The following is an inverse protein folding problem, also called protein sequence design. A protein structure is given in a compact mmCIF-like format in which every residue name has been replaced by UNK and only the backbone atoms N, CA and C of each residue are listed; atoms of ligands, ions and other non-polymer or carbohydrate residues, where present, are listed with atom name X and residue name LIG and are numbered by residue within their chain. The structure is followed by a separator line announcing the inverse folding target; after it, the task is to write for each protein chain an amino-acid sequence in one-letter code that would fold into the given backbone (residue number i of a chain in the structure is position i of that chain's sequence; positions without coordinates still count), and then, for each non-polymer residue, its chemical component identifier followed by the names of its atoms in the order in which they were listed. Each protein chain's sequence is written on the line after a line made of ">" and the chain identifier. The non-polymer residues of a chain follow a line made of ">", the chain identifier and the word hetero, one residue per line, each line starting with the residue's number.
data_IF_848477319287
#
_entry.id   IF_848477319287
#
_cell.length_a   1.000
_cell.length_b   1.000
_cell.length_c   1.000
_cell.angle_alpha   90.00
_cell.angle_beta   90.00
_cell.angle_gamma   90.00
#
_symmetry.space_group_name_H-M   'P 1'
#
loop_
_entity.id
_entity.type
_entity.pdbx_description
1 polymer ?
#
# COMPACT_ATOMS: atom_id res chain seq x y z
N UNK A 1 19.48 12.36 14.24
CA UNK A 1 20.04 10.96 14.07
C UNK A 1 19.06 10.27 15.05
N UNK A 2 18.08 9.90 14.53
CA UNK A 2 17.64 8.46 14.99
C UNK A 2 16.69 7.82 13.69
N UNK A 3 18.21 6.86 13.03
CA UNK A 3 18.19 5.72 12.02
C UNK A 3 17.60 4.83 13.18
N UNK A 4 16.64 4.34 13.57
CA UNK A 4 15.37 3.48 14.14
C UNK A 4 14.71 2.98 13.10
N UNK A 5 15.53 2.00 11.86
CA UNK A 5 14.49 1.25 10.65
C UNK A 5 13.95 0.39 11.33
N UNK A 6 13.06 0.84 11.29
CA UNK A 6 11.85 -0.30 11.69
C UNK A 6 11.26 -1.37 10.54
N UNK A 7 11.53 -2.38 10.58
CA UNK A 7 10.80 -3.37 9.46
C UNK A 7 9.43 -3.11 9.55
N UNK A 8 8.68 -2.98 8.11
CA UNK A 8 7.21 -3.28 7.64
C UNK A 8 7.15 -4.29 7.21
N UNK A 9 5.95 -4.96 7.38
CA UNK A 9 5.31 -6.14 7.32
C UNK A 9 4.20 -6.42 6.60
N UNK A 10 3.99 -6.97 5.45
CA UNK A 10 2.54 -7.23 5.09
C UNK A 10 2.48 -8.75 4.75
N UNK A 11 0.71 -9.45 5.17
CA UNK A 11 0.59 -10.75 4.48
C UNK A 11 -0.96 -10.93 4.96
N UNK A 12 -0.93 -12.33 4.71
CA UNK A 12 -2.61 -13.20 5.22
C UNK A 12 -2.53 -13.25 7.23
N UNK A 13 -1.30 -12.49 7.70
CA UNK A 13 -1.46 -12.89 9.19
C UNK A 13 -2.48 -12.15 9.86
N UNK A 14 -2.65 -13.15 10.80
CA UNK A 14 -3.83 -12.32 11.96
C UNK A 14 -3.11 -12.11 13.56
N UNK A 15 -2.32 -12.51 13.78
CA UNK A 15 -1.22 -12.13 14.69
C UNK A 15 0.18 -12.44 14.49
N UNK A 16 0.76 -11.66 15.65
CA UNK A 16 2.49 -11.67 15.40
C UNK A 16 2.68 -11.32 16.70
N UNK A 17 3.89 -12.64 17.07
CA UNK A 17 3.95 -12.69 18.90
C UNK A 17 3.10 -12.87 19.62
N UNK A 18 1.89 -13.28 19.18
CA UNK A 18 1.38 -13.14 20.47
C UNK A 18 -0.40 -12.30 20.35
N UNK A 19 0.02 -11.02 19.83
CA UNK A 19 -0.44 -9.85 19.73
C UNK A 19 -1.43 -10.01 18.29
N UNK A 20 -2.24 -9.72 18.48
CA UNK A 20 -3.39 -9.30 17.41
C UNK A 20 -2.80 -8.41 16.55
N UNK A 21 -2.97 -9.04 15.13
CA UNK A 21 -2.65 -7.80 14.07
C UNK A 21 -2.93 -8.11 12.80
N UNK A 22 -4.41 -7.11 12.41
CA UNK A 22 -4.74 -7.81 11.47
C UNK A 22 -4.00 -7.19 10.00
N UNK A 23 -3.00 -7.89 9.73
CA UNK A 23 -2.32 -8.12 8.40
C UNK A 23 -0.82 -6.93 7.98
N UNK A 24 -0.89 -5.56 8.65
CA UNK A 24 0.45 -4.80 8.41
C UNK A 24 1.21 -4.85 9.93
N UNK A 25 2.36 -5.13 10.11
CA UNK A 25 2.89 -4.98 11.47
C UNK A 25 4.45 -4.33 11.01
N UNK A 26 4.34 -3.69 11.95
CA UNK A 26 6.31 -2.81 11.81
C UNK A 26 6.99 -3.47 13.24
N UNK A 27 7.89 -2.87 13.13
CA UNK A 27 9.00 -3.95 14.44
C UNK A 27 10.22 -2.76 14.51
N UNK A 28 10.57 -2.40 15.42
CA UNK A 28 12.04 -1.54 15.90
C UNK A 28 13.22 -2.95 15.31
N UNK A 29 13.97 -1.79 15.42
CA UNK A 29 15.51 -2.23 15.36
C UNK A 29 15.75 -3.95 15.85
N UNK A 30 15.31 -4.15 17.09
CA UNK A 30 15.26 -5.59 17.59
C UNK A 30 14.54 -6.68 17.20
N UNK A 31 13.56 -5.70 16.41
CA UNK A 31 12.36 -6.91 15.86
C UNK A 31 11.33 -6.65 17.14
N UNK A 32 10.97 -5.72 18.04
CA UNK A 32 9.56 -5.64 18.95
C UNK A 32 8.99 -5.30 18.21
N UNK A 33 7.30 -5.47 18.51
CA UNK A 33 6.32 -4.58 17.61
C UNK A 33 6.28 -4.02 17.96
N UNK A 34 5.83 -2.79 17.23
CA UNK A 34 5.75 -1.33 17.69
C UNK A 34 4.12 -1.30 17.32
N UNK A 35 3.57 -0.71 18.54
CA UNK A 35 2.13 -0.56 18.94
C UNK A 35 1.40 0.43 17.71
N UNK A 36 2.46 1.38 17.36
CA UNK A 36 1.97 2.50 16.51
C UNK A 36 1.07 2.22 15.05
N UNK A 37 1.43 1.54 14.56
CA UNK A 37 0.86 0.59 13.33
C UNK A 37 -0.11 -0.49 13.95
N UNK A 38 -1.21 -0.33 14.49
CA UNK A 38 -2.10 -1.15 14.46
C UNK A 38 -3.66 -0.73 14.05
N UNK A 39 -3.63 -0.56 12.37
CA UNK A 39 -4.74 -0.77 11.51
C UNK A 39 -5.54 -1.98 11.56
N UNK A 40 -6.84 -2.35 11.76
CA UNK A 40 -7.88 -3.14 10.72
C UNK A 40 -8.24 -3.25 9.98
N UNK A 41 -7.58 -4.20 8.67
CA UNK A 41 -8.24 -4.73 7.52
C UNK A 41 -8.51 -5.52 7.33
N UNK A 42 -9.71 -6.10 6.38
CA UNK A 42 -10.69 -6.78 6.51
C UNK A 42 -10.15 -8.06 5.36
N UNK A 43 -8.81 -7.93 4.48
CA UNK A 43 -8.45 -8.48 4.27
C UNK A 43 -6.90 -8.58 4.00
N UNK A 44 -6.28 -9.39 2.83
CA UNK A 44 -4.84 -9.51 3.58
C UNK A 44 -4.54 -8.60 2.72
N UNK A 45 -3.24 -7.98 3.11
CA UNK A 45 -2.09 -6.95 2.20
C UNK A 45 -0.83 -7.93 1.85
N UNK A 46 -0.99 -7.73 0.38
CA UNK A 46 -0.05 -8.30 -0.45
C UNK A 46 1.51 -7.38 -0.68
N UNK A 47 1.48 -6.10 -0.86
CA UNK A 47 2.14 -4.63 -1.37
C UNK A 47 2.58 -3.97 -0.21
N UNK A 48 3.54 -3.71 0.60
CA UNK A 48 3.86 -2.20 1.14
C UNK A 48 4.58 -1.27 0.66
N UNK A 49 4.96 -0.15 0.88
CA UNK A 49 6.10 0.58 0.44
C UNK A 49 5.79 2.01 1.74
N UNK A 50 7.24 2.63 1.71
CA UNK A 50 7.56 3.68 2.58
C UNK A 50 7.01 4.94 1.31
N UNK A 51 6.61 5.64 1.98
CA UNK A 51 6.98 7.34 1.39
C UNK A 51 7.95 8.22 1.97
N UNK A 52 7.99 9.33 1.61
CA UNK A 52 9.37 9.90 1.80
C UNK A 52 9.46 10.29 3.48
N UNK A 53 7.79 10.68 4.03
CA UNK A 53 7.56 11.41 5.25
C UNK A 53 7.62 10.17 6.26
N UNK A 54 7.80 9.25 5.84
CA UNK A 54 7.98 7.69 6.88
C UNK A 54 6.29 7.38 6.65
N UNK A 55 5.47 7.77 6.30
CA UNK A 55 4.23 7.28 5.79
C UNK A 55 4.12 5.76 4.95
N UNK A 56 3.31 4.47 5.58
CA UNK A 56 3.13 3.76 5.31
C UNK A 56 2.24 3.21 3.95
N UNK A 57 2.31 3.21 2.79
CA UNK A 57 1.43 3.06 1.79
C UNK A 57 1.05 1.01 1.20
N UNK A 58 0.16 0.46 1.39
CA UNK A 58 -0.71 -1.01 1.46
C UNK A 58 -1.23 -1.27 0.54
N UNK A 59 -1.00 -1.75 0.06
CA UNK A 59 -1.51 -2.71 -1.10
C UNK A 59 -2.49 -4.26 -0.79
N UNK A 60 -3.57 -4.61 -1.49
CA UNK A 60 -3.70 -5.99 -0.95
C UNK A 60 -5.40 -6.17 -1.83
N UNK A 61 -5.75 -7.33 -0.92
CA UNK A 61 -6.99 -7.50 -1.50
C UNK A 61 -8.46 -7.12 0.21
N UNK A 62 -7.86 -6.39 0.71
CA UNK A 62 -8.85 -5.74 1.60
C UNK A 62 -9.74 -4.55 0.62
N UNK A 63 -10.84 -4.91 1.52
CA UNK A 63 -12.30 -3.29 1.25
C UNK A 63 -12.52 -2.71 2.24
N UNK A 64 -11.88 -2.67 3.36
CA UNK A 64 -12.37 -1.80 4.28
C UNK A 64 -10.42 -1.76 5.62
N UNK A 65 -10.80 -0.30 5.86
CA UNK A 65 -9.59 -0.35 7.11
C UNK A 65 -10.56 0.24 7.87
N UNK A 66 -10.35 0.11 9.18
CA UNK A 66 -10.65 0.74 10.73
C UNK A 66 -12.42 0.67 10.17
N UNK A 67 -13.41 -0.22 9.71
CA UNK A 67 -14.41 0.26 9.79
C UNK A 67 -14.49 1.29 8.43
N UNK A 68 -13.78 1.67 7.45
CA UNK A 68 -14.23 2.53 6.77
C UNK A 68 -13.87 1.93 5.35
N UNK A 69 -14.80 2.06 4.57
CA UNK A 69 -14.50 1.66 2.99
C UNK A 69 -13.62 2.60 2.40
N UNK A 70 -12.18 1.43 2.77
CA UNK A 70 -10.78 1.85 1.71
C UNK A 70 -10.37 0.27 0.92
N UNK A 71 -10.65 -0.05 -0.09
CA UNK A 71 -10.52 -1.17 -0.92
C UNK A 71 -9.36 -0.99 -1.17
N UNK A 72 -7.84 -2.13 -1.16
CA UNK A 72 -7.12 -2.56 -2.07
C UNK A 72 -5.71 -1.31 -2.14
N UNK A 73 -6.10 -0.05 -1.85
CA UNK A 73 -4.84 1.17 -1.54
C UNK A 73 -5.19 1.45 -0.40
N UNK A 74 -4.26 1.69 0.47
CA UNK A 74 -4.58 2.42 1.69
C UNK A 74 -3.02 3.20 1.99
N UNK A 75 -2.64 4.46 2.78
CA UNK A 75 -2.31 5.13 3.40
C UNK A 75 -1.76 5.47 4.61
N UNK A 76 -1.08 5.33 5.43
CA UNK A 76 -0.93 5.41 6.80
C UNK A 76 -0.01 6.74 7.00
N UNK A 77 -0.41 7.26 8.27
CA UNK A 77 0.98 8.08 8.78
C UNK A 77 1.88 6.96 9.57
N UNK A 78 3.05 7.32 9.54
CA UNK A 78 3.80 6.82 10.52
C UNK A 78 3.18 6.57 11.94
N UNK A 79 2.61 7.29 13.02
CA UNK A 79 1.65 7.14 13.79
C UNK A 79 0.25 6.31 13.73
N UNK A 80 0.36 5.60 12.39
CA UNK A 80 -0.68 4.36 12.25
C UNK A 80 -1.94 4.76 11.82
N UNK A 81 -2.17 6.29 11.84
CA UNK A 81 -3.46 7.20 11.29
C UNK A 81 -4.22 6.66 9.84
N UNK A 82 -4.83 6.36 9.66
CA UNK A 82 -5.62 6.37 8.29
C UNK A 82 -5.57 7.81 7.72
N UNK A 83 -4.77 7.98 6.31
CA UNK A 83 -4.33 9.07 5.53
C UNK A 83 -6.06 9.16 4.91
N UNK A 84 -6.74 10.20 4.47
CA UNK A 84 -7.86 10.73 3.52
C UNK A 84 -7.50 10.07 2.64
N UNK A 85 -6.53 10.17 1.67
CA UNK A 85 -5.92 10.18 0.50
C UNK A 85 -4.70 9.39 0.66
N UNK A 86 -4.58 8.31 -0.83
CA UNK A 86 -5.68 7.98 -1.76
C UNK A 86 -6.28 7.02 -1.17
N UNK A 87 -7.73 7.69 -2.20
CA UNK A 87 -8.98 7.07 -1.56
C UNK A 87 -9.87 6.79 -3.30
N UNK A 88 -9.25 5.92 -3.62
CA UNK A 88 -9.52 5.21 -5.09
C UNK A 88 -10.28 3.94 -4.69
N UNK A 89 -10.94 3.54 -5.86
CA UNK A 89 -11.55 2.23 -5.86
C UNK A 89 -10.86 1.13 -7.04
N UNK A 90 -10.65 0.24 -6.84
CA UNK A 90 -10.14 -1.06 -7.66
C UNK A 90 -11.08 -1.82 -7.64
N UNK A 91 -11.52 -3.15 -8.64
CA UNK A 91 -12.45 -3.69 -8.59
C UNK A 91 -11.17 -4.81 -8.69
N UNK A 92 -9.96 -5.08 -8.71
CA UNK A 92 -9.34 -6.26 -8.15
C UNK A 92 -7.85 -5.99 -7.17
N UNK A 93 -7.39 -7.28 -6.61
CA UNK A 93 -6.33 -6.59 -5.83
C UNK A 93 -5.13 -6.65 -6.60
N UNK A 94 -4.67 -5.70 -5.53
CA UNK A 94 -3.06 -4.45 -5.77
C UNK A 94 -2.09 -5.74 -5.02
N UNK A 95 -0.92 -6.45 -6.45
CA UNK A 95 -0.08 -6.97 -5.30
C UNK A 95 1.47 -6.77 -5.06
N UNK A 96 1.74 -5.65 -6.17
CA UNK A 96 2.80 -4.88 -6.03
C UNK A 96 3.01 -3.40 -6.15
N UNK A 97 3.34 -2.56 -4.87
CA UNK A 97 3.37 -1.40 -5.45
C UNK A 97 5.03 -0.08 -5.04
N UNK A 98 5.26 0.74 -5.59
CA UNK A 98 6.27 1.40 -5.06
C UNK A 98 5.95 2.81 -5.49
N UNK A 99 7.30 3.40 -4.87
CA UNK A 99 7.16 5.07 -4.95
C UNK A 99 8.27 5.46 -5.66
N UNK A 100 7.34 6.47 -6.66
CA UNK A 100 8.63 7.24 -7.44
C UNK A 100 9.42 8.40 -6.78
N UNK A 101 10.19 8.91 -7.48
CA UNK A 101 10.91 10.06 -6.75
C UNK A 101 10.22 11.05 -7.12
N UNK A 102 9.42 11.38 -7.77
CA UNK A 102 8.23 12.39 -7.46
C UNK A 102 7.54 12.30 -6.14
N UNK A 103 7.33 11.04 -5.63
CA UNK A 103 6.59 10.94 -4.12
C UNK A 103 5.03 10.51 -5.26
N UNK A 104 4.53 10.11 -6.39
CA UNK A 104 3.88 9.17 -6.76
C UNK A 104 3.62 7.81 -7.08
N UNK A 105 2.65 7.01 -6.53
CA UNK A 105 2.57 5.31 -6.35
C UNK A 105 2.36 5.12 -7.78
N UNK A 106 3.30 3.95 -7.73
CA UNK A 106 3.15 2.67 -8.98
C UNK A 106 2.08 1.31 -8.59
N UNK A 107 1.36 1.19 -8.88
CA UNK A 107 0.36 0.10 -8.42
C UNK A 107 0.16 -0.86 -9.34
N UNK A 108 0.54 -2.03 -9.46
CA UNK A 108 0.20 -3.13 -10.06
C UNK A 108 -0.46 -4.11 -9.49
N UNK A 109 -1.25 -4.61 -10.37
CA UNK A 109 -1.86 -5.77 -9.92
C UNK A 109 -2.98 -6.48 -10.54
N UNK A 110 -4.08 -7.25 -10.21
CA UNK A 110 -5.20 -7.92 -11.24
C UNK A 110 -6.37 -7.05 -11.45
N UNK A 111 -6.37 -5.56 -11.31
CA UNK A 111 -7.36 -4.56 -11.53
C UNK A 111 -7.84 -4.54 -12.89
N UNK A 112 -8.74 -4.62 -13.29
CA UNK A 112 -9.10 -4.17 -14.55
C UNK A 112 -9.65 -2.65 -14.62
N UNK A 113 -10.22 -1.82 -13.22
CA UNK A 113 -10.71 -1.09 -13.62
C UNK A 113 -10.24 -0.02 -11.89
N UNK A 114 -9.98 1.56 -12.74
CA UNK A 114 -9.78 2.08 -11.01
C UNK A 114 -11.12 3.54 -11.32
N UNK A 115 -11.64 3.35 -10.03
CA UNK A 115 -12.89 4.26 -9.66
C UNK A 115 -13.60 4.18 -11.48
N UNK A 116 -14.32 2.96 -11.23
CA UNK A 116 -15.17 2.34 -12.77
C UNK A 116 -14.79 2.85 -14.26
N UNK A 117 -13.16 3.56 -14.42
CA UNK A 117 -12.77 3.42 -15.47
C UNK A 117 -11.54 2.51 -15.83
N UNK A 118 -11.68 2.46 -16.90
CA UNK A 118 -10.84 0.90 -17.31
C UNK A 118 -8.95 1.41 -17.42
N UNK A 119 -8.49 1.10 -16.69
CA UNK A 119 -7.00 0.74 -16.44
C UNK A 119 -6.89 -0.19 -15.70
N UNK A 120 -6.03 -1.49 -17.09
CA UNK A 120 -5.73 -2.56 -16.69
C UNK A 120 -4.97 -2.43 -16.07
N UNK A 121 -4.73 -3.22 -14.64
CA UNK A 121 -3.32 -3.84 -14.09
C UNK A 121 -2.27 -3.26 -13.19
N UNK A 122 -2.18 -1.71 -14.17
CA UNK A 122 -1.04 -1.04 -13.82
C UNK A 122 -1.25 0.31 -13.98
N UNK A 123 -1.22 1.47 -12.68
CA UNK A 123 -1.43 2.56 -12.57
C UNK A 123 -0.46 3.14 -12.01
N UNK A 124 -0.33 4.86 -12.39
CA UNK A 124 0.68 5.69 -11.28
C UNK A 124 -0.84 6.89 -10.83
N UNK A 125 -0.37 6.64 -9.91
CA UNK A 125 -1.46 7.28 -8.55
C UNK A 125 -0.50 8.32 -7.79
N UNK A 126 -1.07 9.72 -7.83
CA UNK A 126 -0.75 11.17 -6.65
C UNK A 126 -1.33 10.41 -5.74
N UNK A 127 -0.56 10.83 -4.35
CA UNK A 127 -0.73 11.08 -2.74
C UNK A 127 -2.05 11.49 -2.74
N UNK A 128 -2.16 12.34 -3.42
CA UNK A 128 -3.71 13.00 -3.21
C UNK A 128 -5.05 12.47 -3.90
N UNK A 129 -5.14 11.42 -4.62
CA UNK A 129 -6.05 10.25 -5.17
C UNK A 129 -6.18 10.61 -6.66
N UNK A 130 -4.94 11.25 -6.77
CA UNK A 130 -5.56 11.72 -8.63
C UNK A 130 -4.46 10.57 -9.32
N UNK A 131 -5.20 10.02 -10.40
CA UNK A 131 -4.58 9.19 -11.54
C UNK A 131 -4.00 9.95 -12.20
N UNK A 132 -2.83 9.52 -12.35
CA UNK A 132 -2.27 9.74 -14.25
C UNK A 132 -2.80 9.70 -15.37
N UNK A 133 -3.73 10.48 -15.94
CA UNK A 133 -4.27 9.76 -17.75
C UNK A 133 -3.03 9.64 -18.59
N UNK A 134 -1.96 10.31 -18.37
CA UNK A 134 -0.67 9.89 -19.54
C UNK A 134 0.33 8.80 -18.98
N UNK A 135 -0.10 8.01 -18.05
CA UNK A 135 0.79 6.74 -17.84
C UNK A 135 -0.02 5.44 -18.51
N UNK A 136 -0.33 4.99 -19.22
CA UNK A 136 -0.72 4.19 -19.88
C UNK A 136 -0.07 3.04 -20.88
N UNK A 137 0.36 2.01 -19.85
CA UNK A 137 1.44 0.59 -20.16
C UNK A 137 0.66 -0.12 -21.02
N UNK A 138 -0.51 -0.88 -20.03
CA UNK A 138 -1.62 -1.39 -20.73
C UNK A 138 -0.90 -2.78 -20.68
N UNK A 139 -0.77 -3.42 -19.62
CA UNK A 139 0.35 -5.15 -19.53
C UNK A 139 -1.43 -5.71 -19.86
N UNK A 140 -0.91 -7.27 -20.27
CA UNK A 140 -1.98 -8.30 -20.47
C UNK A 140 -1.84 -9.21 -19.53
N UNK A 141 -1.37 -8.76 -18.45
CA UNK A 141 -1.11 -10.16 -16.91
C UNK A 141 -1.21 -9.34 -16.26
N UNK A 142 -1.42 -9.62 -14.92
CA UNK A 142 -1.51 -9.17 -13.33
C UNK A 142 -0.15 -9.15 -13.06
N UNK A 143 0.44 -7.65 -12.83
CA UNK A 143 1.71 -7.50 -12.32
C UNK A 143 1.44 -7.86 -10.69
N UNK A 144 2.76 -8.31 -10.43
CA UNK A 144 3.18 -9.27 -9.38
C UNK A 144 4.53 -8.28 -8.71
N UNK A 145 5.13 -8.06 -9.44
CA UNK A 145 6.65 -7.06 -8.85
C UNK A 145 6.56 -5.75 -9.32
N UNK A 146 7.31 -5.00 -8.78
CA UNK A 146 7.64 -3.10 -9.38
C UNK A 146 8.56 -3.10 -8.67
N UNK A 147 10.16 -2.59 -9.29
CA UNK A 147 10.88 -2.01 -8.56
C UNK A 147 11.37 -0.30 -9.32
N UNK A 148 11.53 0.29 -8.36
CA UNK A 148 12.50 1.56 -9.08
C UNK A 148 13.23 1.87 -10.10
N UNK A 149 13.55 1.98 -11.02
CA UNK A 149 15.08 2.30 -11.75
C UNK A 149 15.24 3.42 -11.40
N UNK A 150 16.35 4.22 -10.28
CA UNK A 150 17.03 5.69 -9.91
C UNK A 150 17.08 6.11 -11.83
N UNK A 151 16.68 7.20 -11.82
CA UNK A 151 17.56 7.72 -12.89
C UNK A 151 18.91 8.49 -12.16
N UNK A 152 20.16 7.97 -13.32
CA UNK A 152 21.03 8.55 -12.92
C UNK A 152 21.81 9.83 -13.07
#
# INVERSE_FOLDING_TARGET
>A
MQEDGVGVGGGAFTEVKGQPRDHPARFDAAGALDPGLAPILNGPVYALTLDFDGSIVVGGDFTSVNSVARGRLARFAPTGALAAAPALTFDGAIHALAIQADGRIIAGGAFLQVNGQSHPRLVRVGLNGALDPTFSPAPNGAVYALLIQPDD
#
